data_IF_550415654452
#
_entry.id   IF_550415654452
#
_cell.length_a   1.000
_cell.length_b   1.000
_cell.length_c   1.000
_cell.angle_alpha   90.00
_cell.angle_beta   90.00
_cell.angle_gamma   90.00
#
_symmetry.space_group_name_H-M   'P 1'
#
loop_
_entity.id
_entity.type
_entity.pdbx_description
1 polymer ?
#
# COMPACT_ATOMS: atom_id res chain seq x y z
N UNK A 1 -0.82 -13.58 15.55
CA UNK A 1 0.04 -14.20 14.31
C UNK A 1 1.44 -14.13 15.46
N UNK A 2 1.50 -16.00 15.17
CA UNK A 2 2.87 -15.97 15.62
C UNK A 2 4.05 -15.81 14.63
N UNK A 3 5.35 -14.72 15.84
CA UNK A 3 7.00 -13.98 14.79
C UNK A 3 7.53 -15.20 13.83
N UNK A 4 7.17 -16.51 14.34
CA UNK A 4 7.43 -17.42 13.77
C UNK A 4 7.13 -17.94 12.23
N UNK A 5 5.94 -17.51 11.93
CA UNK A 5 5.39 -17.71 10.99
C UNK A 5 5.50 -16.34 9.66
N UNK A 6 5.48 -15.58 10.28
CA UNK A 6 5.45 -13.99 9.49
C UNK A 6 7.12 -14.46 9.04
N UNK A 7 8.15 -14.56 9.97
CA UNK A 7 9.46 -14.57 8.97
C UNK A 7 9.37 -16.16 7.67
N UNK A 8 8.95 -16.62 8.53
CA UNK A 8 9.13 -18.26 7.25
C UNK A 8 8.39 -18.01 6.31
N UNK A 9 7.56 -17.25 6.08
CA UNK A 9 6.54 -16.54 4.83
C UNK A 9 7.10 -15.73 4.39
N UNK A 10 8.61 -15.16 4.37
CA UNK A 10 9.45 -14.22 3.67
C UNK A 10 8.89 -12.50 4.01
N UNK A 11 8.15 -12.54 5.44
CA UNK A 11 7.88 -11.06 6.00
C UNK A 11 9.27 -10.13 6.39
N UNK A 12 10.45 -10.55 6.73
CA UNK A 12 11.50 -9.88 6.66
C UNK A 12 11.85 -8.44 5.58
N UNK A 13 10.89 -8.56 4.40
CA UNK A 13 11.47 -7.77 3.62
C UNK A 13 9.80 -7.07 3.47
N UNK A 14 9.08 -7.59 4.20
CA UNK A 14 7.47 -6.87 4.38
C UNK A 14 7.64 -5.54 4.80
N UNK A 15 7.77 -4.67 4.22
CA UNK A 15 7.37 -3.17 4.95
C UNK A 15 6.16 -2.63 4.13
N UNK A 16 5.33 -2.10 5.36
CA UNK A 16 4.12 -1.55 5.00
C UNK A 16 4.87 -0.39 3.96
N UNK A 17 3.80 -0.07 3.13
CA UNK A 17 4.19 0.95 2.31
C UNK A 17 2.52 2.40 1.98
N UNK A 18 2.97 3.20 2.02
CA UNK A 18 1.97 4.32 2.14
C UNK A 18 2.05 4.52 -0.01
N UNK A 19 0.73 5.51 -0.09
CA UNK A 19 0.42 5.51 -1.31
C UNK A 19 1.27 6.37 -1.64
N UNK A 20 2.28 7.87 -1.03
CA UNK A 20 2.78 8.57 -1.61
C UNK A 20 3.92 7.82 -1.61
N UNK A 21 4.44 6.67 -0.72
CA UNK A 21 5.66 6.11 -0.98
C UNK A 21 6.49 5.35 -1.83
N UNK A 22 4.88 4.85 -2.36
CA UNK A 22 5.00 4.49 -3.88
C UNK A 22 4.75 4.59 -5.10
N UNK A 23 4.46 6.00 -5.23
CA UNK A 23 3.99 7.27 -5.98
C UNK A 23 5.75 7.98 -6.25
N UNK A 24 6.37 8.08 -4.55
CA UNK A 24 8.11 8.21 -4.80
C UNK A 24 8.91 7.47 -5.42
N UNK A 25 8.72 6.37 -5.23
CA UNK A 25 9.23 5.16 -5.83
C UNK A 25 9.47 5.05 -7.13
N UNK A 26 8.10 5.52 -7.70
CA UNK A 26 8.20 5.24 -9.24
C UNK A 26 8.87 6.51 -9.70
N UNK A 27 8.74 7.70 -9.37
CA UNK A 27 9.05 8.62 -9.51
C UNK A 27 10.47 8.97 -9.73
N UNK A 28 11.29 8.20 -8.93
CA UNK A 28 12.76 7.61 -8.63
C UNK A 28 12.94 7.07 -10.17
N UNK A 29 12.53 6.11 -10.64
CA UNK A 29 13.46 5.89 -11.65
C UNK A 29 12.67 6.32 -13.55
N UNK A 30 11.82 7.44 -13.22
CA UNK A 30 11.20 8.35 -13.78
C UNK A 30 9.92 7.58 -14.69
N UNK A 31 8.73 7.02 -13.62
CA UNK A 31 7.96 6.41 -13.99
C UNK A 31 6.33 6.87 -13.18
N UNK A 32 5.33 6.80 -13.81
CA UNK A 32 4.57 7.34 -12.98
C UNK A 32 3.92 6.19 -12.19
N UNK A 33 3.36 6.26 -11.46
CA UNK A 33 2.47 5.44 -10.34
C UNK A 33 1.07 5.82 -10.90
N UNK A 34 0.13 4.35 -10.69
CA UNK A 34 -0.95 4.77 -11.23
C UNK A 34 -2.27 3.74 -10.81
N UNK A 35 -2.66 3.72 -9.75
CA UNK A 35 -4.01 3.69 -9.06
C UNK A 35 -5.33 3.40 -10.13
N UNK A 36 -5.64 2.21 -10.09
CA UNK A 36 -6.05 1.02 -11.29
C UNK A 36 -7.34 0.31 -10.33
N UNK A 37 -8.23 -0.02 -11.37
CA UNK A 37 -9.24 -1.35 -10.94
C UNK A 37 -8.88 -2.26 -11.66
N UNK A 38 -9.08 -3.71 -11.86
CA UNK A 38 -9.03 -4.71 -11.84
C UNK A 38 -9.04 -5.14 -13.47
N UNK A 39 -9.25 -4.28 -14.11
CA UNK A 39 -9.83 -4.04 -15.78
C UNK A 39 -8.99 -3.33 -16.17
N UNK A 40 -8.29 -2.10 -15.64
CA UNK A 40 -7.04 -1.19 -15.73
C UNK A 40 -7.66 0.14 -16.13
N UNK A 41 -9.13 0.13 -15.47
CA UNK A 41 -9.77 1.49 -15.55
C UNK A 41 -9.45 2.45 -14.85
N UNK A 42 -10.00 3.44 -14.57
CA UNK A 42 -9.93 4.65 -13.72
C UNK A 42 -10.68 4.19 -12.18
N UNK A 43 -10.07 4.62 -10.98
CA UNK A 43 -10.66 3.88 -10.31
C UNK A 43 -12.31 5.34 -10.10
N UNK A 44 -13.01 5.32 -9.34
CA UNK A 44 -13.94 5.95 -8.54
C UNK A 44 -13.63 6.97 -8.22
N UNK A 45 -13.71 8.75 -8.00
CA UNK A 45 -13.07 9.81 -7.32
C UNK A 45 -13.32 9.21 -5.77
N UNK A 46 -14.49 8.72 -5.33
CA UNK A 46 -14.61 8.67 -3.94
C UNK A 46 -13.48 7.81 -3.58
N UNK A 47 -12.79 6.52 -4.57
CA UNK A 47 -12.15 5.71 -3.84
C UNK A 47 -10.63 6.05 -4.07
N UNK A 48 -10.71 7.31 -4.99
CA UNK A 48 -8.94 7.99 -4.55
C UNK A 48 -8.83 9.03 -3.65
N UNK A 49 -10.40 9.44 -3.18
CA UNK A 49 -9.77 10.07 -1.94
C UNK A 49 -9.44 9.29 -0.87
N UNK A 50 -10.35 8.34 -0.42
CA UNK A 50 -10.29 7.10 0.40
C UNK A 50 -8.80 7.23 0.66
N UNK A 51 -8.63 6.56 -0.15
CA UNK A 51 -7.19 5.84 -0.39
C UNK A 51 -5.68 6.96 -0.09
N UNK A 52 -6.19 8.32 0.10
CA UNK A 52 -5.55 9.52 0.45
C UNK A 52 -5.73 9.81 2.01
N UNK A 53 -6.63 9.14 2.37
CA UNK A 53 -6.91 9.18 3.77
C UNK A 53 -5.94 8.59 4.84
N UNK A 54 -5.60 9.17 6.10
CA UNK A 54 -5.75 8.35 7.52
C UNK A 54 -6.66 7.54 7.60
N UNK A 55 -7.73 7.97 7.74
CA UNK A 55 -8.64 7.03 7.79
C UNK A 55 -9.00 5.65 7.14
N UNK A 56 -8.87 5.85 5.96
CA UNK A 56 -8.88 5.25 4.80
C UNK A 56 -7.78 3.64 5.34
N UNK A 57 -6.56 4.43 5.22
CA UNK A 57 -5.35 3.65 5.88
C UNK A 57 -5.60 2.40 6.89
N UNK A 58 -6.31 3.45 8.10
CA UNK A 58 -6.36 2.84 9.29
C UNK A 58 -7.59 2.10 9.23
N UNK A 59 -8.56 2.16 8.48
CA UNK A 59 -9.37 0.43 8.50
C UNK A 59 -8.91 -0.11 7.97
N UNK A 60 -7.58 0.37 7.10
CA UNK A 60 -7.69 -1.26 6.87
C UNK A 60 -6.74 -2.95 7.94
N UNK A 61 -7.66 -3.69 7.56
CA UNK A 61 -7.64 -5.10 8.42
C UNK A 61 -5.99 -5.36 8.75
N UNK A 62 -5.02 -4.47 7.98
CA UNK A 62 -3.47 -5.25 8.68
C UNK A 62 -2.67 -4.26 9.36
N UNK A 63 -2.76 -4.54 10.62
CA UNK A 63 -2.07 -4.04 11.71
C UNK A 63 -0.58 -4.31 11.72
N UNK A 64 0.00 -4.10 11.04
CA UNK A 64 1.79 -4.15 10.76
C UNK A 64 2.36 -3.08 11.98
N UNK A 65 3.10 -3.17 12.77
CA UNK A 65 3.77 -2.30 13.63
C UNK A 65 4.93 -1.95 12.79
N UNK A 66 5.91 -0.85 12.82
CA UNK A 66 6.44 -0.28 11.96
C UNK A 66 7.77 -1.07 13.14
N UNK A 67 8.80 -1.33 12.70
CA UNK A 67 9.78 -1.96 13.35
C UNK A 67 10.92 -0.97 13.40
#
# INVERSE_FOLDING_TARGET
MEETISRMAGSENGSLKTVAQLESMAAGIGRPARQRTTDYGTPSAERLATARTDAGRAALTLRISPV
#
